data_IF_319955765003
#
_entry.id   IF_319955765003
#
_cell.length_a   1.000
_cell.length_b   1.000
_cell.length_c   1.000
_cell.angle_alpha   90.00
_cell.angle_beta   90.00
_cell.angle_gamma   90.00
#
_symmetry.space_group_name_H-M   'P 1'
#
loop_
_entity.id
_entity.type
_entity.pdbx_description
1 polymer ?
#
# COMPACT_ATOMS: atom_id res chain seq x y z
N UNK A 1 -23.32 -18.21 -7.54
CA UNK A 1 -23.13 -16.99 -7.13
C UNK A 1 -21.30 -16.84 -7.05
N UNK A 2 -20.33 -16.07 -7.80
CA UNK A 2 -18.88 -16.08 -7.36
C UNK A 2 -18.93 -15.06 -6.43
N UNK A 3 -18.12 -15.86 -5.63
CA UNK A 3 -17.39 -14.24 -4.63
C UNK A 3 -16.91 -13.45 -5.31
N UNK A 4 -16.73 -12.39 -5.68
CA UNK A 4 -16.36 -11.75 -5.94
C UNK A 4 -15.52 -10.38 -5.08
N UNK A 5 -14.59 -10.80 -4.42
CA UNK A 5 -13.96 -10.24 -3.05
C UNK A 5 -12.77 -10.26 -4.42
N UNK A 6 -12.45 -8.83 -4.68
CA UNK A 6 -11.36 -8.72 -5.50
C UNK A 6 -10.10 -9.31 -4.94
N UNK A 7 -9.50 -9.84 -5.54
CA UNK A 7 -8.07 -10.38 -5.38
C UNK A 7 -6.89 -9.08 -5.15
N UNK A 8 -5.79 -9.59 -3.79
CA UNK A 8 -4.98 -8.33 -3.84
C UNK A 8 -4.30 -8.10 -5.33
N UNK A 9 -4.05 -8.55 -5.97
CA UNK A 9 -3.62 -8.20 -7.47
C UNK A 9 -4.34 -7.12 -7.99
N UNK A 10 -5.76 -7.12 -8.13
CA UNK A 10 -6.98 -6.87 -8.53
C UNK A 10 -7.23 -5.15 -7.85
N UNK A 11 -6.73 -5.66 -6.79
CA UNK A 11 -6.96 -4.11 -5.95
C UNK A 11 -5.44 -3.37 -5.83
N UNK A 12 -4.51 -3.78 -6.54
CA UNK A 12 -3.28 -3.32 -6.64
C UNK A 12 -3.21 -2.25 -7.84
N UNK A 13 -3.78 -3.19 -9.13
CA UNK A 13 -4.06 -2.74 -10.73
C UNK A 13 -5.06 -1.07 -10.09
N UNK A 14 -6.05 -1.08 -8.98
CA UNK A 14 -6.42 0.13 -8.84
C UNK A 14 -5.53 1.23 -8.27
N UNK A 15 -4.64 1.30 -7.37
CA UNK A 15 -3.85 2.27 -7.27
C UNK A 15 -3.08 2.75 -8.03
N UNK A 16 -2.55 4.35 -7.98
CA UNK A 16 -1.90 4.87 -8.66
C UNK A 16 -0.57 4.30 -8.64
N UNK A 17 0.33 5.23 -9.48
CA UNK A 17 1.43 4.63 -9.55
C UNK A 17 2.18 5.04 -8.45
N UNK A 18 2.03 6.38 -8.01
CA UNK A 18 2.51 7.14 -6.68
C UNK A 18 2.15 6.47 -5.54
N UNK A 19 0.60 5.79 -5.37
CA UNK A 19 0.17 5.35 -3.92
C UNK A 19 0.74 3.85 -4.24
N UNK A 20 1.14 3.17 -5.30
CA UNK A 20 2.13 1.47 -5.39
C UNK A 20 3.53 2.21 -4.18
N UNK A 21 3.95 3.30 -5.21
CA UNK A 21 5.31 3.37 -4.82
C UNK A 21 5.16 3.94 -2.99
N UNK A 22 4.54 4.43 -2.19
CA UNK A 22 4.03 4.82 -1.04
C UNK A 22 3.91 3.00 -0.57
N UNK A 23 2.95 2.67 -1.15
CA UNK A 23 2.97 0.84 -0.21
C UNK A 23 3.91 -0.22 -0.77
N UNK A 24 4.62 0.24 -1.62
CA UNK A 24 6.03 -0.70 -1.88
C UNK A 24 6.96 -0.26 -0.52
N UNK A 25 7.35 1.11 -0.47
CA UNK A 25 8.41 1.69 0.56
C UNK A 25 7.77 1.05 1.96
N UNK A 26 6.31 1.93 2.31
CA UNK A 26 6.18 0.76 3.36
C UNK A 26 6.07 -0.34 3.88
N UNK A 27 5.90 -0.86 2.90
CA UNK A 27 6.03 -2.36 2.41
C UNK A 27 7.48 -3.20 3.21
N UNK A 28 8.46 -2.48 2.85
CA UNK A 28 9.82 -2.79 3.34
C UNK A 28 9.88 -2.33 4.62
N UNK A 29 8.93 -2.24 5.51
CA UNK A 29 9.24 -1.59 7.06
C UNK A 29 9.96 -0.08 7.09
N UNK A 30 9.97 0.92 6.12
CA UNK A 30 10.71 1.99 6.02
C UNK A 30 9.45 3.00 7.02
N UNK A 31 9.91 4.20 7.77
CA UNK A 31 9.46 4.86 9.14
C UNK A 31 8.77 5.34 7.82
N UNK A 32 7.32 5.89 8.00
CA UNK A 32 6.60 7.09 7.53
C UNK A 32 7.21 8.22 7.03
N UNK A 33 8.60 8.95 7.98
CA UNK A 33 9.41 9.98 7.87
C UNK A 33 10.63 9.89 6.37
N UNK A 34 11.32 8.57 6.61
CA UNK A 34 11.83 7.85 5.66
C UNK A 34 11.04 7.66 3.84
N UNK A 35 9.64 7.10 3.91
CA UNK A 35 9.15 7.31 2.70
C UNK A 35 8.70 8.52 2.03
N UNK A 36 8.55 9.53 3.10
CA UNK A 36 7.80 10.90 2.97
C UNK A 36 9.40 11.89 2.14
N UNK A 37 10.39 11.55 3.09
CA UNK A 37 11.60 12.01 2.45
C UNK A 37 12.16 11.77 0.93
N UNK A 38 11.74 10.07 0.73
CA UNK A 38 12.63 9.30 -0.81
C UNK A 38 10.97 9.81 -1.62
N UNK A 39 9.91 10.01 -1.63
CA UNK A 39 9.02 10.54 -2.36
C UNK A 39 9.02 12.12 -2.34
N UNK A 40 9.55 12.68 -1.74
CA UNK A 40 9.85 14.54 -1.85
C UNK A 40 8.71 14.59 -1.35
N UNK A 41 7.42 14.29 -0.14
CA UNK A 41 6.61 14.31 0.39
C UNK A 41 6.50 14.80 1.76
N UNK A 42 5.45 15.44 2.48
CA UNK A 42 5.47 15.49 3.67
C UNK A 42 5.00 14.28 4.38
N UNK A 43 5.08 13.95 5.77
CA UNK A 43 4.35 12.61 6.58
C UNK A 43 3.22 12.61 6.51
N UNK A 44 2.30 13.61 7.11
CA UNK A 44 1.25 14.18 6.44
C UNK A 44 0.25 13.81 5.20
N UNK A 45 1.16 14.07 4.05
CA UNK A 45 0.85 13.41 2.56
C UNK A 45 0.86 12.40 2.19
N UNK A 46 1.65 11.24 3.44
CA UNK A 46 1.58 9.82 3.35
C UNK A 46 0.67 9.42 4.25
N UNK A 47 -0.15 10.16 5.31
CA UNK A 47 -1.02 9.65 5.79
C UNK A 47 -2.32 9.90 4.94
N UNK A 48 -1.95 10.93 4.16
CA UNK A 48 -3.71 11.19 3.23
C UNK A 48 -3.59 10.11 1.72
N UNK A 49 -2.08 9.76 1.76
CA UNK A 49 -2.08 8.40 0.53
C UNK A 49 -2.27 7.32 1.40
N UNK A 50 -2.23 7.16 2.55
CA UNK A 50 -2.42 5.85 3.45
C UNK A 50 -4.25 5.68 3.62
N UNK A 51 -4.66 6.69 3.84
CA UNK A 51 -6.32 7.07 4.19
C UNK A 51 -7.01 6.73 2.75
N UNK A 52 -6.18 7.31 1.57
CA UNK A 52 -7.08 6.79 0.54
C UNK A 52 -6.62 5.60 0.15
N UNK A 53 -5.50 4.74 -0.06
CA UNK A 53 -5.41 3.35 -0.12
C UNK A 53 -6.09 2.50 0.35
N UNK A 54 -6.25 3.23 1.77
CA UNK A 54 -7.20 2.31 2.68
C UNK A 54 -8.94 2.25 2.46
N UNK A 55 -9.03 3.57 1.74
CA UNK A 55 -10.29 3.63 1.45
C UNK A 55 -10.69 2.83 -0.14
N UNK A 56 -9.23 2.81 -1.10
CA UNK A 56 -9.63 2.19 -2.06
C UNK A 56 -9.53 0.24 -2.13
N UNK A 57 -8.71 0.06 -1.29
CA UNK A 57 -8.59 -1.82 -1.43
C UNK A 57 -10.06 -1.94 0.06
N UNK A 58 -10.40 -1.22 0.78
CA UNK A 58 -11.33 -1.63 1.42
C UNK A 58 -10.75 -2.51 2.98
N UNK A 59 -9.26 -2.56 2.55
CA UNK A 59 -8.51 -3.34 4.02
C UNK A 59 -8.75 -2.25 5.49
N UNK A 60 -8.39 -3.17 6.01
CA UNK A 60 -7.89 -2.31 7.84
C UNK A 60 -6.93 -2.33 7.60
N UNK A 61 -5.67 -3.43 7.65
CA UNK A 61 -4.66 -3.03 7.87
C UNK A 61 -3.34 -3.00 6.78
N UNK A 62 -2.90 -2.15 7.13
CA UNK A 62 -2.16 -2.23 5.79
C UNK A 62 -0.98 -3.01 6.28
N UNK A 63 -0.68 -3.76 7.58
CA UNK A 63 0.23 -4.91 7.13
C UNK A 63 -0.09 -6.07 6.55
N UNK A 64 -1.60 -6.50 6.82
CA UNK A 64 -2.22 -7.53 6.20
C UNK A 64 -1.77 -7.39 4.70
N UNK A 65 -1.63 -6.06 4.08
CA UNK A 65 -1.70 -6.09 2.86
C UNK A 65 -0.08 -6.14 2.45
N UNK A 66 0.73 -5.45 3.31
CA UNK A 66 2.21 -6.31 3.63
C UNK A 66 2.60 -7.70 3.14
N UNK A 67 1.79 -8.58 4.71
CA UNK A 67 2.11 -9.86 4.82
C UNK A 67 1.92 -10.65 3.51
N UNK A 68 1.21 -9.90 2.76
CA UNK A 68 0.28 -10.58 1.35
C UNK A 68 1.44 -10.24 0.12
N UNK A 69 2.30 -8.99 0.18
CA UNK A 69 3.08 -8.85 -0.68
C UNK A 69 4.82 -8.89 -0.40
N UNK A 70 4.94 -9.26 0.83
CA UNK A 70 6.43 -9.69 1.21
C UNK A 70 6.64 -11.04 1.31
N UNK A 71 5.53 -11.56 1.03
CA UNK A 71 5.96 -12.82 0.72
C UNK A 71 6.28 -13.26 -1.17
N UNK A 72 6.73 -12.51 -2.10
CA UNK A 72 6.76 -12.47 -2.90
C UNK A 72 8.43 -12.01 -3.13
N UNK A 73 9.08 -11.65 -2.31
CA UNK A 73 11.08 -11.26 -1.93
C UNK A 73 11.54 -12.63 -1.94
N UNK A 74 11.46 -14.11 -1.53
CA UNK A 74 12.08 -15.11 -1.35
C UNK A 74 11.64 -16.04 -2.15
N UNK A 75 11.58 -16.74 -3.89
CA UNK A 75 11.99 -17.78 -4.02
C UNK A 75 13.36 -17.44 -5.20
#
# INVERSE_FOLDING_TARGET
MINSNPTMMQKMALLTPREKEVLKLLGKGLPNKVVAAMLGVTERTIEAHRAHIFRKMKVRNLVHLLYGCTTLESL
#
